data_IF_948863099841
#
_entry.id   IF_948863099841
#
_cell.length_a   1.000
_cell.length_b   1.000
_cell.length_c   1.000
_cell.angle_alpha   90.00
_cell.angle_beta   90.00
_cell.angle_gamma   90.00
#
_symmetry.space_group_name_H-M   'P 1'
#
loop_
_entity.id
_entity.type
_entity.pdbx_description
1 polymer ?
#
# COMPACT_ATOMS: atom_id res chain seq x y z
N UNK A 1 13.59 -29.77 -14.85
CA UNK A 1 14.68 -28.50 -14.03
C UNK A 1 13.36 -27.00 -13.98
N UNK A 2 13.55 -27.22 -12.71
CA UNK A 2 12.68 -24.95 -12.63
C UNK A 2 14.22 -24.36 -13.17
N UNK A 3 13.98 -23.16 -13.26
CA UNK A 3 14.51 -21.89 -13.80
C UNK A 3 15.30 -21.63 -11.99
N UNK A 4 14.70 -21.59 -11.34
CA UNK A 4 15.08 -21.99 -10.14
C UNK A 4 16.26 -22.70 -9.31
N UNK A 5 15.74 -23.84 -9.70
CA UNK A 5 16.85 -24.84 -9.66
C UNK A 5 18.12 -24.71 -10.50
N UNK A 6 17.90 -24.38 -11.67
CA UNK A 6 19.22 -24.01 -12.28
C UNK A 6 19.99 -22.96 -11.82
N UNK A 7 19.44 -21.95 -11.06
CA UNK A 7 19.80 -20.83 -10.52
C UNK A 7 20.63 -21.26 -8.87
N UNK A 8 19.69 -22.11 -8.71
CA UNK A 8 20.58 -22.32 -7.18
C UNK A 8 21.52 -23.07 -7.53
N UNK A 9 21.81 -24.18 -8.55
CA UNK A 9 22.70 -24.74 -8.94
C UNK A 9 24.31 -23.77 -9.36
N UNK A 10 24.14 -22.64 -9.50
CA UNK A 10 25.33 -21.88 -10.33
C UNK A 10 25.64 -20.73 -8.98
N UNK A 11 24.52 -20.86 -7.67
CA UNK A 11 25.10 -20.10 -6.55
C UNK A 11 24.73 -18.39 -6.61
N UNK A 12 23.60 -18.52 -7.43
CA UNK A 12 22.68 -17.37 -7.30
C UNK A 12 21.86 -17.34 -5.92
N UNK A 13 22.28 -16.48 -5.06
CA UNK A 13 21.69 -16.86 -3.69
C UNK A 13 19.93 -16.16 -3.45
N UNK A 14 19.57 -15.21 -4.27
CA UNK A 14 18.22 -15.24 -4.65
C UNK A 14 17.30 -15.95 -5.17
N UNK A 15 17.88 -16.55 -5.59
CA UNK A 15 17.13 -18.16 -6.22
C UNK A 15 17.08 -19.21 -4.83
N UNK A 16 18.16 -19.09 -4.44
CA UNK A 16 17.94 -20.26 -3.14
C UNK A 16 17.08 -19.51 -2.22
N UNK A 17 17.25 -18.37 -1.94
CA UNK A 17 16.22 -17.47 -0.88
C UNK A 17 14.64 -17.68 -1.25
N UNK A 18 14.71 -17.36 -2.32
CA UNK A 18 13.31 -17.91 -3.03
C UNK A 18 12.75 -19.05 -2.82
N UNK A 19 13.31 -20.07 -3.20
CA UNK A 19 13.01 -21.88 -3.01
C UNK A 19 12.58 -21.63 -1.20
N UNK A 20 13.50 -21.21 -0.63
CA UNK A 20 13.46 -21.26 0.89
C UNK A 20 12.09 -20.32 1.26
N UNK A 21 11.86 -19.38 0.86
CA UNK A 21 10.51 -18.82 1.10
C UNK A 21 9.15 -19.46 0.22
N UNK A 22 9.49 -20.06 -0.90
CA UNK A 22 8.33 -20.87 -1.16
C UNK A 22 7.97 -22.12 -0.65
N UNK A 23 9.33 -22.89 0.34
CA UNK A 23 8.70 -23.84 1.75
C UNK A 23 8.76 -23.36 2.74
N UNK A 24 8.05 -21.99 2.71
CA UNK A 24 7.76 -21.79 4.12
C UNK A 24 8.91 -21.25 5.18
N UNK A 25 10.19 -21.75 4.80
CA UNK A 25 11.17 -21.71 5.74
C UNK A 25 11.38 -19.83 5.75
N UNK A 26 10.69 -19.11 6.63
CA UNK A 26 10.79 -17.41 6.75
C UNK A 26 12.54 -16.99 7.13
N UNK A 27 12.21 -17.59 8.50
CA UNK A 27 13.95 -17.71 9.40
C UNK A 27 15.30 -17.86 8.49
N UNK A 28 14.92 -19.12 7.78
CA UNK A 28 16.40 -19.42 7.05
C UNK A 28 16.48 -18.33 5.75
N UNK A 29 15.37 -17.72 4.95
CA UNK A 29 15.14 -17.07 4.18
C UNK A 29 15.89 -15.20 4.68
N UNK A 30 15.22 -15.17 5.73
CA UNK A 30 15.63 -14.03 6.38
C UNK A 30 17.94 -13.80 6.62
N UNK A 31 17.72 -14.99 7.25
CA UNK A 31 19.37 -15.66 7.44
C UNK A 31 20.31 -15.15 6.16
N UNK A 32 19.75 -15.73 5.05
CA UNK A 32 20.57 -15.78 3.86
C UNK A 32 20.49 -14.22 3.10
N UNK A 33 19.17 -13.70 3.72
CA UNK A 33 19.34 -12.47 2.56
C UNK A 33 20.25 -11.15 3.29
N UNK A 34 20.13 -11.51 4.80
CA UNK A 34 21.11 -10.70 5.77
C UNK A 34 22.14 -10.84 5.41
N UNK A 35 22.27 -11.96 5.13
CA UNK A 35 24.56 -12.27 4.80
C UNK A 35 24.89 -11.83 3.39
N UNK A 36 24.07 -11.81 2.47
CA UNK A 36 24.08 -11.28 1.31
C UNK A 36 23.45 -9.52 0.72
N UNK A 37 22.93 -8.99 1.49
CA UNK A 37 22.58 -8.05 1.05
C UNK A 37 23.60 -7.00 2.06
N UNK A 38 24.03 -7.39 3.38
CA UNK A 38 25.18 -6.57 3.55
C UNK A 38 26.59 -6.57 2.77
N UNK A 39 26.69 -7.49 1.57
CA UNK A 39 27.86 -7.47 0.82
C UNK A 39 27.28 -6.26 -0.69
N UNK A 40 26.27 -6.69 -1.10
CA UNK A 40 25.40 -6.13 -2.40
C UNK A 40 24.22 -5.36 -2.02
N UNK A 41 24.46 -4.18 -2.00
CA UNK A 41 23.25 -3.24 -1.06
C UNK A 41 22.43 -2.98 -3.11
N UNK A 42 22.88 -3.21 -3.63
CA UNK A 42 21.89 -2.48 -5.11
C UNK A 42 21.22 -3.65 -5.32
N UNK A 43 21.07 -5.38 -5.28
CA UNK A 43 20.20 -5.87 -5.55
C UNK A 43 18.54 -5.55 -5.15
N UNK A 44 17.76 -5.25 -5.93
CA UNK A 44 16.23 -5.25 -5.94
C UNK A 44 15.40 -5.70 -5.48
N UNK A 45 16.00 -7.09 -5.96
CA UNK A 45 15.48 -8.65 -5.94
C UNK A 45 15.47 -9.25 -4.45
N UNK A 46 16.48 -9.14 -4.28
CA UNK A 46 17.14 -9.35 -2.91
C UNK A 46 16.30 -8.85 -2.09
N UNK A 47 16.28 -7.19 -2.09
CA UNK A 47 15.50 -6.67 -1.31
C UNK A 47 14.10 -7.01 -0.91
N UNK A 48 13.38 -7.26 -2.01
CA UNK A 48 11.95 -8.09 -2.44
C UNK A 48 11.55 -9.50 -1.66
N UNK A 49 12.54 -9.79 -1.64
CA UNK A 49 12.61 -11.62 -1.27
C UNK A 49 12.51 -11.43 0.56
N UNK A 50 13.74 -10.45 1.12
CA UNK A 50 14.28 -10.24 2.22
C UNK A 50 12.70 -9.44 2.72
N UNK A 51 11.77 -8.56 2.35
CA UNK A 51 10.46 -8.04 2.82
C UNK A 51 9.59 -8.87 2.61
N UNK A 52 9.22 -9.84 1.85
CA UNK A 52 8.10 -10.82 1.52
C UNK A 52 8.68 -11.93 2.87
N UNK A 53 10.12 -12.58 3.38
CA UNK A 53 9.83 -13.11 4.55
C UNK A 53 10.27 -12.51 5.68
N UNK A 54 10.25 -11.30 5.70
CA UNK A 54 9.71 -10.35 6.73
C UNK A 54 8.30 -10.43 7.60
N UNK A 55 8.04 -10.04 6.19
CA UNK A 55 6.55 -10.16 6.21
C UNK A 55 5.67 -11.75 6.67
N UNK A 56 5.91 -13.34 5.80
CA UNK A 56 5.41 -13.43 6.35
C UNK A 56 5.51 -14.78 8.00
N UNK A 57 7.28 -13.85 8.38
CA UNK A 57 7.68 -14.33 9.09
C UNK A 57 6.83 -13.25 10.62
N UNK A 58 5.56 -12.33 10.44
CA UNK A 58 5.35 -11.43 11.38
C UNK A 58 6.24 -10.26 11.75
N UNK A 59 7.28 -10.06 11.14
CA UNK A 59 8.09 -9.22 11.48
C UNK A 59 7.65 -7.33 10.60
N UNK A 60 6.50 -7.00 10.86
CA UNK A 60 5.84 -5.98 10.19
C UNK A 60 6.61 -4.74 9.93
N UNK A 61 6.86 -4.28 10.76
CA UNK A 61 7.90 -2.80 10.80
C UNK A 61 9.28 -3.27 10.09
N UNK A 62 9.75 -4.46 10.06
CA UNK A 62 11.23 -4.40 9.42
C UNK A 62 10.43 -4.56 7.93
N UNK A 63 9.80 -5.52 7.12
CA UNK A 63 9.13 -5.45 5.84
C UNK A 63 8.78 -4.43 5.67
N UNK A 64 8.00 -3.08 6.09
CA UNK A 64 7.56 -2.25 5.87
C UNK A 64 8.85 -0.86 4.87
N UNK A 65 10.34 -0.88 6.35
CA UNK A 65 11.26 -0.01 5.91
C UNK A 65 11.56 -0.85 4.78
N UNK A 66 11.83 -1.78 4.57
CA UNK A 66 12.63 -3.16 3.57
C UNK A 66 11.60 -2.46 2.59
N UNK A 67 10.32 -2.77 2.08
CA UNK A 67 9.80 -2.40 1.12
C UNK A 67 9.65 -0.97 0.77
N UNK A 68 10.02 0.34 1.77
CA UNK A 68 10.05 1.76 1.67
C UNK A 68 11.24 1.75 0.62
N UNK A 69 12.26 0.76 1.13
CA UNK A 69 13.56 0.79 0.53
C UNK A 69 13.96 0.48 -1.04
N UNK A 70 12.77 -0.50 -1.03
CA UNK A 70 13.40 -0.84 -2.96
C UNK A 70 12.04 0.28 -3.41
N UNK A 71 10.96 0.81 -2.91
CA UNK A 71 10.70 1.94 -3.88
C UNK A 71 11.40 3.47 -3.93
N UNK A 72 12.37 3.10 -3.16
CA UNK A 72 13.28 4.01 -3.48
C UNK A 72 14.23 4.25 -4.29
N UNK A 73 14.34 2.83 -4.89
CA UNK A 73 15.39 2.29 -6.60
C UNK A 73 13.97 2.36 -7.33
N UNK A 74 13.21 1.97 -7.04
CA UNK A 74 11.69 1.16 -7.95
C UNK A 74 10.51 2.05 -7.51
N UNK A 75 9.98 3.19 -7.98
CA UNK A 75 9.07 3.70 -7.47
C UNK A 75 7.97 3.22 -8.13
N UNK A 76 7.66 2.15 -8.33
CA UNK A 76 6.68 1.89 -9.49
C UNK A 76 6.67 0.18 -9.29
N UNK A 77 7.44 -0.39 -8.44
CA UNK A 77 7.38 -2.04 -7.42
C UNK A 77 6.09 -2.41 -7.45
N UNK A 78 5.19 -3.12 -8.42
CA UNK A 78 4.22 -3.72 -7.85
C UNK A 78 4.20 -4.72 -6.42
N UNK A 79 5.46 -5.14 -6.68
CA UNK A 79 5.33 -6.54 -5.56
C UNK A 79 5.50 -5.43 -4.00
N UNK A 80 6.37 -4.44 -3.77
CA UNK A 80 6.68 -3.86 -2.81
C UNK A 80 5.19 -2.82 -2.53
N UNK A 81 4.54 -1.90 -3.74
CA UNK A 81 3.62 -1.44 -3.02
C UNK A 81 2.21 -2.27 -2.96
N UNK A 82 2.33 -3.56 -3.27
CA UNK A 82 1.26 -4.78 -3.22
C UNK A 82 1.65 -5.08 -1.30
N UNK A 83 2.75 -5.39 -0.94
CA UNK A 83 2.44 -5.62 0.24
C UNK A 83 2.94 -4.53 1.06
N UNK A 84 3.14 -3.44 1.16
CA UNK A 84 2.80 -2.41 2.06
C UNK A 84 1.50 -2.07 2.00
N UNK A 85 0.76 -2.10 0.64
CA UNK A 85 -0.69 -2.11 1.12
C UNK A 85 -1.22 -3.28 2.25
N UNK A 86 -1.12 -4.46 2.20
CA UNK A 86 -1.39 -5.50 3.08
C UNK A 86 -0.66 -5.31 4.06
N UNK A 87 0.38 -4.64 4.50
CA UNK A 87 0.63 -4.63 5.60
C UNK A 87 -0.41 -3.49 6.22
N UNK A 88 -1.01 -2.24 5.68
CA UNK A 88 -1.12 -1.23 6.26
C UNK A 88 -2.80 -1.49 6.58
N UNK A 89 -3.28 -2.48 5.95
CA UNK A 89 -4.78 -3.30 5.91
C UNK A 89 -4.54 -3.87 7.24
N UNK A 90 -3.67 -4.66 7.28
CA UNK A 90 -3.42 -5.39 8.82
C UNK A 90 -3.24 -4.65 10.02
N UNK A 91 -2.24 -3.27 9.96
CA UNK A 91 -2.30 -2.49 11.03
C UNK A 91 -3.79 -2.18 11.15
N UNK A 92 -4.89 -1.94 10.69
CA UNK A 92 -5.72 -1.33 10.11
C UNK A 92 -5.98 0.51 9.65
N UNK A 93 -5.21 0.33 8.84
CA UNK A 93 -4.66 1.76 8.49
C UNK A 93 -5.67 1.84 6.77
N UNK A 94 -6.64 1.49 6.77
CA UNK A 94 -7.55 1.32 5.62
C UNK A 94 -7.36 2.38 4.25
N UNK A 95 -6.95 3.83 4.90
CA UNK A 95 -6.73 4.92 4.06
C UNK A 95 -5.72 4.69 3.15
N UNK A 96 -4.07 4.03 3.73
CA UNK A 96 -2.84 4.31 3.13
C UNK A 96 -3.00 2.96 2.82
N UNK A 97 -3.53 1.65 2.67
CA UNK A 97 -3.85 0.56 2.26
C UNK A 97 -4.81 1.18 0.95
N UNK A 98 -5.58 1.35 0.97
CA UNK A 98 -6.54 2.05 0.03
C UNK A 98 -5.31 2.68 -1.30
N UNK A 99 -4.30 3.79 -0.76
CA UNK A 99 -3.67 4.53 -1.34
C UNK A 99 -2.71 3.79 -2.01
N UNK A 100 -2.04 2.32 -2.00
CA UNK A 100 -1.17 1.65 -2.29
C UNK A 100 -1.43 0.55 -3.34
N UNK A 101 -2.68 0.22 -2.96
CA UNK A 101 -3.92 -0.22 -3.77
C UNK A 101 -4.37 0.13 -4.99
N UNK A 102 -4.60 1.25 -5.23
CA UNK A 102 -4.87 2.02 -5.78
C UNK A 102 -3.55 1.85 -7.11
N UNK A 103 -2.79 2.14 -6.66
CA UNK A 103 -1.01 2.75 -7.53
C UNK A 103 -0.83 1.69 -8.16
N UNK A 104 -0.76 0.25 -7.13
CA UNK A 104 -1.00 -1.28 -7.99
C UNK A 104 -2.00 -1.22 -9.25
N UNK A 105 -2.94 -1.14 -8.80
CA UNK A 105 -4.15 -1.02 -9.91
C UNK A 105 -3.77 0.04 -11.26
N UNK A 106 -3.48 1.47 -10.93
CA UNK A 106 -3.11 2.75 -12.29
C UNK A 106 -1.93 1.77 -12.97
N UNK A 107 -0.87 1.06 -12.47
CA UNK A 107 0.37 0.35 -13.16
C UNK A 107 -0.19 -1.10 -13.70
N UNK A 108 -0.76 -1.83 -12.90
CA UNK A 108 -1.07 -3.02 -13.49
C UNK A 108 -2.94 -2.93 -13.21
N UNK A 109 -3.65 -2.94 -13.85
CA UNK A 109 -5.51 -2.79 -14.05
C UNK A 109 -5.44 -3.90 -13.66
N UNK A 110 -5.00 -5.16 -14.47
CA UNK A 110 -5.34 -6.88 -14.15
C UNK A 110 -4.60 -7.63 -13.07
N UNK A 111 -4.36 -6.58 -12.12
CA UNK A 111 -3.78 -7.30 -10.87
C UNK A 111 -4.94 -7.85 -9.68
N UNK A 112 -4.66 -9.04 -9.69
CA UNK A 112 -5.67 -9.97 -8.84
C UNK A 112 -5.30 -9.91 -7.54
N UNK A 113 -6.12 -10.65 -6.32
CA UNK A 113 -5.63 -10.85 -5.29
C UNK A 113 -5.12 -9.46 -3.89
N UNK A 114 -5.71 -8.72 -4.30
CA UNK A 114 -5.40 -7.04 -3.49
C UNK A 114 -6.37 -7.05 -2.70
N UNK A 115 -5.80 -7.23 -1.17
CA UNK A 115 -6.72 -7.15 0.10
C UNK A 115 -7.36 -6.03 -0.08
N UNK A 116 -8.42 -5.58 -1.08
CA UNK A 116 -9.08 -4.63 -0.42
C UNK A 116 -9.99 -4.32 0.40
N UNK A 117 -9.69 -3.18 1.33
CA UNK A 117 -10.98 -2.84 2.56
C UNK A 117 -12.45 -2.77 1.73
N UNK A 118 -12.69 -2.43 0.88
CA UNK A 118 -13.75 -2.35 -0.03
C UNK A 118 -14.88 -3.44 -0.31
N UNK A 119 -13.79 -4.80 -0.10
CA UNK A 119 -14.50 -5.92 -0.53
C UNK A 119 -15.13 -6.22 1.19
N UNK A 120 -14.61 -5.79 1.72
CA UNK A 120 -14.75 -6.38 3.31
C UNK A 120 -16.41 -5.62 3.78
N UNK A 121 -16.24 -4.16 3.21
CA UNK A 121 -17.10 -3.60 3.19
C UNK A 121 -18.57 -3.49 2.99
N UNK A 122 -18.54 -4.01 1.72
CA UNK A 122 -19.70 -3.79 0.82
C UNK A 122 -19.87 -5.72 1.13
N UNK A 123 -19.55 -6.95 1.63
CA UNK A 123 -19.86 -7.96 2.20
C UNK A 123 -20.60 -7.31 3.87
N UNK A 124 -19.98 -6.94 4.90
CA UNK A 124 -20.64 -6.24 6.15
C UNK A 124 -21.34 -5.50 5.76
N UNK A 125 -21.51 -4.96 4.44
CA UNK A 125 -22.78 -3.68 4.40
C UNK A 125 -23.91 -4.72 3.99
N UNK A 126 -24.10 -5.49 2.81
CA UNK A 126 -24.78 -6.19 2.36
C UNK A 126 -25.43 -7.10 3.62
N UNK A 127 -24.67 -7.74 4.58
CA UNK A 127 -25.44 -8.04 5.64
C UNK A 127 -25.92 -7.38 7.02
N UNK A 128 -25.48 -6.12 6.59
CA UNK A 128 -26.39 -5.09 7.86
C UNK A 128 -27.60 -4.32 7.27
N UNK A 129 -27.60 -4.09 6.07
CA UNK A 129 -28.97 -3.32 5.44
C UNK A 129 -30.12 -4.27 6.02
N UNK A 130 -30.34 -5.03 6.64
CA UNK A 130 -31.46 -5.83 7.29
C UNK A 130 -31.66 -5.88 8.34
N UNK A 131 -30.91 -5.16 9.33
CA UNK A 131 -31.19 -4.59 10.50
C UNK A 131 -31.17 -3.17 10.98
N UNK A 132 -32.26 -2.64 10.69
CA UNK A 132 -32.80 -1.21 11.69
C UNK A 132 -32.24 0.23 11.80
N UNK A 133 -31.88 1.11 10.85
CA UNK A 133 -31.67 2.25 11.11
C UNK A 133 -32.22 2.52 12.81
N UNK A 134 -31.06 3.38 13.30
CA UNK A 134 -31.00 4.34 14.44
C UNK A 134 -30.29 5.11 14.19
N UNK A 135 -29.98 6.90 13.91
CA UNK A 135 -29.08 7.68 13.94
C UNK A 135 -28.60 7.95 15.54
N UNK A 136 -26.80 7.28 15.83
CA UNK A 136 -26.59 7.45 16.90
C UNK A 136 -25.35 8.12 16.29
N UNK A 137 -25.17 9.73 16.94
CA UNK A 137 -24.49 10.56 16.47
C UNK A 137 -22.95 10.03 16.71
N UNK A 138 -22.25 9.39 16.05
CA UNK A 138 -20.88 9.43 15.51
C UNK A 138 -19.98 10.04 16.41
N UNK A 139 -19.45 10.29 17.39
CA UNK A 139 -18.29 10.97 17.64
C UNK A 139 -17.21 11.15 16.79
N UNK A 140 -16.85 12.20 16.20
CA UNK A 140 -15.88 12.76 15.54
C UNK A 140 -14.05 11.83 15.79
N UNK A 141 -13.77 11.00 15.38
CA UNK A 141 -12.70 9.77 15.51
C UNK A 141 -11.27 11.35 14.86
N UNK A 142 -10.71 11.64 15.69
CA UNK A 142 -9.74 12.61 15.41
C UNK A 142 -8.50 11.96 14.17
N UNK A 143 -8.98 13.50 13.45
CA UNK A 143 -8.50 13.33 12.01
C UNK A 143 -6.85 12.36 12.16
N UNK A 144 -6.71 11.24 11.46
CA UNK A 144 -5.62 10.63 11.57
C UNK A 144 -4.48 11.56 10.24
N UNK A 145 -3.19 12.08 10.44
CA UNK A 145 -2.86 13.08 10.23
C UNK A 145 -2.18 12.06 9.10
N UNK A 146 -2.53 12.48 7.96
CA UNK A 146 -1.60 11.62 6.71
C UNK A 146 -0.61 11.32 6.75
N UNK A 147 0.26 10.31 7.05
CA UNK A 147 1.32 9.85 7.50
C UNK A 147 2.29 9.88 5.33
N UNK A 148 3.49 10.56 5.54
CA UNK A 148 4.19 10.99 4.43
C UNK A 148 3.67 9.56 3.26
N UNK A 149 2.84 9.55 2.88
CA UNK A 149 2.61 8.55 0.86
C UNK A 149 3.28 9.41 0.60
N UNK A 150 4.18 8.18 -0.51
CA UNK A 150 5.25 8.65 -1.41
C UNK A 150 4.70 9.50 -2.45
N UNK A 151 3.24 8.80 -2.81
CA UNK A 151 2.78 9.59 -3.64
C UNK A 151 1.34 10.28 -3.58
N UNK A 152 0.70 10.69 -4.28
CA UNK A 152 -1.02 10.79 -4.31
C UNK A 152 -0.90 10.91 -5.84
N UNK A 153 -2.15 10.75 -6.05
CA UNK A 153 -2.74 10.55 -6.92
C UNK A 153 -4.47 11.50 -7.13
N UNK A 154 -4.67 11.61 -8.69
CA UNK A 154 -6.14 12.34 -8.89
C UNK A 154 -7.19 11.45 -8.05
N UNK A 155 -6.99 10.13 -8.15
CA UNK A 155 -8.06 8.97 -8.44
C UNK A 155 -8.08 8.58 -6.94
N UNK A 156 -7.16 9.01 -5.77
CA UNK A 156 -7.15 8.63 -4.80
C UNK A 156 -8.19 9.99 -4.17
N UNK A 157 -7.89 11.30 -4.13
CA UNK A 157 -8.67 12.67 -4.32
C UNK A 157 -9.95 11.81 -4.20
N UNK A 158 -10.78 11.82 -5.45
CA UNK A 158 -11.63 11.54 -5.96
C UNK A 158 -12.54 10.23 -5.00
N UNK A 159 -12.06 8.70 -4.42
CA UNK A 159 -11.96 7.92 -3.52
C UNK A 159 -12.17 8.84 -2.40
N UNK A 160 -11.73 9.54 -1.73
CA UNK A 160 -12.05 10.06 -0.40
C UNK A 160 -12.78 10.93 -0.72
N UNK A 161 -13.41 11.48 -1.73
CA UNK A 161 -14.67 12.57 -1.97
C UNK A 161 -15.74 11.58 -1.63
N UNK A 162 -15.72 10.99 -2.84
CA UNK A 162 -16.70 9.46 -2.67
C UNK A 162 -17.24 9.20 -1.18
N UNK A 163 -16.00 8.82 -0.32
CA UNK A 163 -16.50 8.79 0.95
C UNK A 163 -16.83 9.44 2.12
N UNK A 164 -16.89 10.48 1.76
CA UNK A 164 -17.01 12.20 2.41
C UNK A 164 -16.49 12.46 3.35
N UNK A 165 -14.88 12.11 2.59
CA UNK A 165 -13.66 12.66 3.99
C UNK A 165 -13.30 13.50 3.02
N UNK A 166 -14.29 14.99 2.72
CA UNK A 166 -13.69 15.95 2.24
C UNK A 166 -12.28 16.66 2.70
N UNK A 167 -11.73 17.07 3.81
CA UNK A 167 -10.72 17.37 4.19
C UNK A 167 -9.45 16.73 3.71
N UNK A 168 -9.63 15.08 3.61
CA UNK A 168 -8.49 14.45 3.38
C UNK A 168 -8.51 14.49 1.57
N UNK A 169 -9.22 14.72 0.70
CA UNK A 169 -9.52 14.66 -0.88
C UNK A 169 -8.87 16.15 -0.77
N UNK A 170 -9.43 17.07 -0.07
CA UNK A 170 -8.66 18.48 -0.15
C UNK A 170 -7.19 18.37 -0.12
N UNK A 171 -6.75 17.70 0.96
CA UNK A 171 -5.15 17.55 1.13
C UNK A 171 -4.76 17.26 0.11
N UNK A 172 -4.90 15.92 -0.71
CA UNK A 172 -4.74 15.53 -2.02
C UNK A 172 -4.21 16.34 -3.12
N UNK A 173 -5.82 17.06 -3.38
CA UNK A 173 -5.71 17.38 -4.86
C UNK A 173 -4.74 19.00 -4.44
N UNK A 174 -4.79 19.60 -3.08
CA UNK A 174 -3.77 20.57 -2.99
C UNK A 174 -2.33 20.44 -3.20
N UNK A 175 -2.07 19.01 -2.48
CA UNK A 175 -0.34 18.20 -3.23
C UNK A 175 -0.22 18.23 -4.46
N UNK A 176 -1.15 17.67 -4.88
CA UNK A 176 -1.21 17.27 -6.59
C UNK A 176 -1.13 18.80 -7.03
N UNK A 177 -1.87 19.97 -6.90
CA UNK A 177 -2.25 20.73 -7.70
C UNK A 177 -0.70 21.64 -7.18
N UNK A 178 0.04 21.63 -6.40
CA UNK A 178 1.40 22.17 -5.96
C UNK A 178 2.48 21.88 -6.98
N UNK A 179 2.04 20.13 -7.37
CA UNK A 179 3.42 19.19 -7.64
C UNK A 179 3.35 19.91 -9.11
N UNK A 180 1.64 19.98 -10.01
CA UNK A 180 1.86 19.77 -10.94
C UNK A 180 1.30 20.76 -11.75
N UNK A 181 0.62 22.05 -11.06
CA UNK A 181 -0.07 23.05 -11.88
C UNK A 181 -0.99 22.91 -12.86
N UNK A 182 -1.69 21.84 -12.12
CA UNK A 182 -3.08 21.70 -13.12
C UNK A 182 -4.60 22.28 -12.59
N UNK A 183 -4.57 23.28 -13.67
CA UNK A 183 -5.80 24.31 -13.08
C UNK A 183 -7.40 22.93 -12.90
N UNK A 184 -7.59 21.94 -13.68
CA UNK A 184 -8.67 21.38 -13.15
C UNK A 184 -7.98 21.02 -11.80
N UNK A 185 -7.44 20.81 -11.17
CA UNK A 185 -7.37 19.90 -9.56
C UNK A 185 -7.75 21.26 -9.14
N UNK A 186 -7.39 22.88 -9.52
CA UNK A 186 -7.59 24.20 -8.84
C UNK A 186 -9.27 24.09 -8.83
N UNK A 187 -9.96 24.02 -9.78
CA UNK A 187 -10.99 24.07 -9.36
C UNK A 187 -11.71 23.23 -8.56
N UNK A 188 -11.69 21.96 -8.70
CA UNK A 188 -11.97 20.72 -7.66
C UNK A 188 -11.62 21.35 -6.35
N UNK A 189 -10.20 21.34 -6.23
CA UNK A 189 -9.82 21.67 -4.81
C UNK A 189 -10.94 23.60 -4.09
N UNK A 190 -11.25 24.26 -4.74
CA UNK A 190 -11.58 25.33 -4.73
C UNK A 190 -13.58 25.12 -4.28
N UNK A 191 -13.83 24.27 -5.27
CA UNK A 191 -15.17 23.67 -4.97
C UNK A 191 -15.26 23.19 -3.54
N UNK A 192 -14.24 22.23 -3.11
CA UNK A 192 -14.36 21.06 -1.88
C UNK A 192 -14.44 22.36 -0.53
N UNK A 193 -13.17 22.83 -0.86
CA UNK A 193 -12.97 23.73 0.37
C UNK A 193 -14.26 25.27 0.68
N UNK A 194 -15.26 25.17 -0.80
CA UNK A 194 -16.21 25.91 -0.31
C UNK A 194 -17.32 24.88 0.65
N UNK A 195 -17.54 23.83 0.35
CA UNK A 195 -18.30 23.04 0.69
C UNK A 195 -18.07 22.59 2.04
N UNK A 196 -16.61 22.48 2.36
CA UNK A 196 -16.41 21.95 4.09
C UNK A 196 -16.64 23.59 5.01
N UNK A 197 -16.42 24.38 4.18
CA UNK A 197 -16.81 25.89 4.59
C UNK A 197 -18.17 25.86 5.12
N UNK A 198 -19.07 25.22 4.53
CA UNK A 198 -20.58 25.79 4.88
C UNK A 198 -21.02 24.54 5.46
N UNK A 199 -20.13 23.65 6.24
CA UNK A 199 -20.54 22.66 7.03
C UNK A 199 -19.98 22.87 8.16
N UNK A 200 -18.95 23.57 8.57
CA UNK A 200 -18.36 24.21 10.16
C UNK A 200 -19.10 25.22 10.12
#
# INVERSE_FOLDING_TARGET
MSLTEILCNQGYWPALAERFLSEGKYSRTVEVCKQHLSEDFNLVSGWIIYGKALFFAGQMDLAEENFYRVLAYDPDNIVSLKFLGDIKFTQGDDISAMAFYTRVLEIAPSCRGLNSPLKHKTESAAKMVTLQRKPEKAAIKKETNLREIPFYTETMGDIYLAQGHNRLAAQVYRTLADKNNNPRLMDKLEKLEKEINKKD
#
